data_IF_633697439154
#
_entry.id   IF_633697439154
#
_cell.length_a   1.000
_cell.length_b   1.000
_cell.length_c   1.000
_cell.angle_alpha   90.00
_cell.angle_beta   90.00
_cell.angle_gamma   90.00
#
_symmetry.space_group_name_H-M   'P 1'
#
loop_
_entity.id
_entity.type
_entity.pdbx_description
1 polymer ?
#
# COMPACT_ATOMS: atom_id res chain seq x y z
N UNK A 1 3.13 2.23 -25.81
CA UNK A 1 3.18 3.19 -26.46
C UNK A 1 1.75 3.50 -26.22
N UNK A 2 0.59 2.65 -26.14
CA UNK A 2 -0.94 3.22 -25.86
C UNK A 2 -0.88 4.21 -24.57
N UNK A 3 -0.56 3.31 -23.28
CA UNK A 3 -0.57 4.14 -22.25
C UNK A 3 -0.56 5.92 -22.24
N UNK A 4 0.98 5.66 -23.22
CA UNK A 4 1.38 7.26 -22.68
C UNK A 4 0.27 8.43 -23.84
N UNK A 5 0.10 7.43 -25.02
CA UNK A 5 -0.83 8.15 -26.12
C UNK A 5 -2.20 8.60 -25.46
N UNK A 6 -2.69 7.47 -24.38
CA UNK A 6 -4.20 7.61 -23.50
C UNK A 6 -3.56 8.57 -22.45
N UNK A 7 -2.54 9.05 -21.82
CA UNK A 7 -2.46 10.12 -20.89
C UNK A 7 -2.09 11.50 -21.79
N UNK A 8 -1.70 11.54 -22.62
CA UNK A 8 -0.96 12.70 -23.56
C UNK A 8 -3.05 13.30 -23.69
N UNK A 9 -3.75 12.18 -24.34
CA UNK A 9 -5.04 12.90 -24.73
C UNK A 9 -6.07 12.79 -23.29
N UNK A 10 -5.72 12.31 -22.54
CA UNK A 10 -6.38 11.88 -21.47
C UNK A 10 -6.23 14.12 -20.77
N UNK A 11 -5.08 14.81 -21.07
CA UNK A 11 -4.64 15.75 -20.12
C UNK A 11 -5.11 16.74 -21.31
N UNK A 12 -5.48 16.54 -23.02
CA UNK A 12 -6.10 17.50 -23.46
C UNK A 12 -7.73 17.53 -23.39
N UNK A 13 -7.91 16.55 -22.85
CA UNK A 13 -9.55 16.34 -22.37
C UNK A 13 -9.67 17.05 -21.31
N UNK A 14 -8.92 16.73 -20.09
CA UNK A 14 -9.31 17.08 -18.25
C UNK A 14 -8.72 18.13 -17.76
N UNK A 15 -7.18 18.31 -18.86
CA UNK A 15 -6.80 19.87 -18.48
C UNK A 15 -5.88 19.35 -17.29
N UNK A 16 -5.50 18.61 -17.32
CA UNK A 16 -4.79 18.03 -15.56
C UNK A 16 -3.40 17.13 -16.28
N UNK A 17 -2.18 17.47 -15.78
CA UNK A 17 -0.71 16.75 -15.66
C UNK A 17 -0.90 15.42 -14.66
N UNK A 18 -2.03 15.10 -13.72
CA UNK A 18 -1.94 14.02 -12.88
C UNK A 18 -2.57 12.89 -13.54
N UNK A 19 -1.43 11.67 -13.36
CA UNK A 19 -2.42 10.45 -14.13
C UNK A 19 -1.70 9.51 -13.50
N UNK A 20 -2.70 8.08 -12.77
CA UNK A 20 -2.79 7.21 -12.34
C UNK A 20 -2.50 6.42 -13.59
N UNK A 21 -0.91 6.21 -13.69
CA UNK A 21 -0.11 5.37 -15.11
C UNK A 21 -0.28 3.58 -14.83
N UNK A 22 -1.12 2.85 -15.38
CA UNK A 22 -1.35 1.17 -15.77
C UNK A 22 -0.66 0.73 -16.86
N UNK A 23 0.50 0.21 -16.94
CA UNK A 23 0.83 -0.66 -17.98
C UNK A 23 0.80 -2.41 -17.64
N UNK A 24 -0.23 -2.73 -18.25
CA UNK A 24 -0.77 -4.20 -17.80
C UNK A 24 0.49 -5.22 -18.79
N UNK A 25 0.88 -6.34 -18.41
CA UNK A 25 1.71 -6.91 -19.04
C UNK A 25 1.39 -8.58 -19.23
N UNK A 26 0.82 -8.74 -17.98
CA UNK A 26 -0.58 -9.68 -17.77
C UNK A 26 -1.74 -9.52 -17.45
N UNK A 27 -2.57 -10.75 -18.44
CA UNK A 27 -4.14 -10.66 -18.43
C UNK A 27 -5.23 -10.73 -17.31
N UNK A 28 -4.56 -12.25 -16.67
CA UNK A 28 -5.00 -12.89 -15.82
C UNK A 28 -5.33 -12.22 -14.44
N UNK A 29 -4.51 -11.49 -14.00
CA UNK A 29 -4.18 -10.99 -13.15
C UNK A 29 -3.79 -9.41 -12.75
N UNK A 30 -3.57 -9.11 -14.29
CA UNK A 30 -3.66 -7.83 -14.47
C UNK A 30 -2.30 -6.82 -13.82
N UNK A 31 -1.28 -8.02 -13.81
CA UNK A 31 -0.15 -7.42 -13.17
C UNK A 31 0.35 -6.77 -14.17
N UNK A 32 1.48 -5.66 -13.30
CA UNK A 32 1.82 -4.45 -14.57
C UNK A 32 3.08 -4.95 -15.45
N UNK A 33 3.22 -4.29 -16.40
CA UNK A 33 4.60 -4.64 -17.30
C UNK A 33 5.40 -3.74 -16.46
N UNK A 34 6.34 -4.13 -16.07
CA UNK A 34 7.45 -2.73 -15.31
C UNK A 34 8.67 -2.35 -16.09
N UNK A 35 8.74 -3.12 -17.14
CA UNK A 35 9.48 -2.56 -18.20
C UNK A 35 8.86 -1.84 -18.90
N UNK A 36 8.17 -1.80 -19.49
CA UNK A 36 7.13 -1.16 -20.34
C UNK A 36 6.45 0.39 -19.28
N UNK A 37 6.34 -0.08 -17.80
CA UNK A 37 5.73 0.96 -17.15
C UNK A 37 6.82 1.85 -16.63
N UNK A 38 8.05 1.61 -16.78
CA UNK A 38 9.13 2.73 -16.19
C UNK A 38 9.80 3.11 -17.36
N UNK A 39 9.43 2.86 -18.45
CA UNK A 39 9.65 3.48 -20.07
C UNK A 39 9.01 4.81 -20.35
N UNK A 40 7.56 3.98 -19.60
CA UNK A 40 6.12 5.13 -20.18
C UNK A 40 6.07 6.38 -19.03
N UNK A 41 6.41 5.86 -17.65
CA UNK A 41 6.87 6.86 -16.63
C UNK A 41 8.00 8.15 -17.07
N UNK A 42 9.05 7.55 -17.25
CA UNK A 42 10.58 8.53 -17.94
C UNK A 42 9.81 9.54 -18.68
N UNK A 43 9.16 8.84 -20.07
CA UNK A 43 8.23 9.67 -21.09
C UNK A 43 7.51 10.28 -21.03
N UNK A 44 6.79 10.25 -19.79
CA UNK A 44 5.24 11.08 -19.54
C UNK A 44 6.06 12.42 -18.16
N UNK A 45 6.91 12.06 -17.45
CA UNK A 45 8.01 12.68 -16.52
C UNK A 45 8.51 14.09 -17.24
N UNK A 46 9.35 13.65 -18.45
CA UNK A 46 9.63 14.79 -18.97
C UNK A 46 8.53 15.39 -19.53
N UNK A 47 7.34 14.94 -20.28
CA UNK A 47 6.25 15.67 -20.88
C UNK A 47 5.63 16.50 -19.84
N UNK A 48 6.11 16.60 -18.54
CA UNK A 48 5.64 17.43 -17.46
C UNK A 48 4.27 17.27 -16.70
N UNK A 49 3.65 15.38 -16.75
CA UNK A 49 3.00 14.95 -15.89
C UNK A 49 3.72 14.50 -15.01
N UNK A 50 2.82 14.49 -13.64
CA UNK A 50 2.94 13.92 -12.45
C UNK A 50 2.21 12.40 -12.47
N UNK A 51 3.35 11.50 -12.44
CA UNK A 51 2.61 10.08 -12.47
C UNK A 51 2.89 9.65 -11.50
N UNK A 52 1.86 8.55 -11.10
CA UNK A 52 1.44 7.99 -10.03
C UNK A 52 1.47 6.24 -10.56
N UNK A 53 2.46 5.03 -10.98
CA UNK A 53 2.64 4.40 -11.49
C UNK A 53 1.96 3.25 -10.77
N UNK A 54 1.45 3.01 -11.19
CA UNK A 54 0.68 1.28 -10.54
C UNK A 54 2.09 0.15 -10.80
N UNK A 55 2.35 -0.13 -9.76
CA UNK A 55 3.43 -1.21 -9.67
C UNK A 55 3.45 -2.67 -8.68
N UNK A 56 4.59 -2.87 -8.39
CA UNK A 56 4.33 -4.46 -7.64
C UNK A 56 5.56 -3.75 -6.38
N UNK A 57 4.98 -4.73 -5.20
CA UNK A 57 6.48 -4.38 -4.16
C UNK A 57 7.93 -4.69 -4.36
N UNK A 58 8.91 -4.44 -5.72
CA UNK A 58 9.74 -5.12 -5.80
C UNK A 58 11.06 -3.31 -5.77
N UNK A 59 11.36 -3.71 -5.19
CA UNK A 59 12.82 -2.80 -5.05
C UNK A 59 13.42 -1.82 -5.68
N UNK A 60 14.07 -3.06 -6.81
CA UNK A 60 14.54 -2.73 -8.05
C UNK A 60 13.26 -1.72 -9.29
N UNK A 61 12.87 -2.28 -9.17
CA UNK A 61 11.37 -1.87 -10.02
C UNK A 61 11.18 -0.09 -9.26
N UNK A 62 11.01 0.25 -8.32
CA UNK A 62 10.42 1.51 -7.33
C UNK A 62 11.90 1.92 -7.59
N UNK A 63 12.89 1.92 -7.30
CA UNK A 63 14.22 2.41 -7.57
C UNK A 63 14.34 3.10 -9.45
N UNK A 64 13.74 2.32 -10.08
CA UNK A 64 13.87 2.60 -11.27
C UNK A 64 12.46 3.69 -11.78
N UNK A 65 11.32 3.42 -11.56
CA UNK A 65 10.74 4.50 -11.23
C UNK A 65 10.43 5.68 -10.83
N UNK A 66 11.41 5.66 -9.35
CA UNK A 66 12.11 7.05 -9.11
C UNK A 66 12.63 8.20 -9.82
N UNK A 67 13.83 7.03 -10.33
CA UNK A 67 15.23 7.12 -11.25
C UNK A 67 14.38 7.79 -12.78
N UNK A 68 13.38 7.43 -13.11
CA UNK A 68 12.26 7.77 -14.27
C UNK A 68 11.64 9.16 -13.72
N UNK A 69 11.92 9.43 -12.85
CA UNK A 69 10.97 11.13 -12.22
C UNK A 69 8.94 10.72 -11.63
N UNK A 70 9.27 9.55 -10.66
CA UNK A 70 8.17 9.42 -10.42
C UNK A 70 8.35 9.61 -8.89
N UNK A 71 7.34 11.07 -8.73
CA UNK A 71 7.33 11.29 -7.16
C UNK A 71 6.51 10.54 -5.97
N UNK A 72 5.75 9.99 -6.55
CA UNK A 72 4.66 8.67 -5.61
C UNK A 72 4.91 7.45 -6.42
N UNK A 73 4.63 6.34 -5.12
CA UNK A 73 4.74 4.89 -5.95
C UNK A 73 3.42 4.19 -4.91
N UNK A 74 2.97 3.35 -6.23
CA UNK A 74 1.82 2.59 -6.00
C UNK A 74 1.91 1.27 -5.96
N UNK A 75 2.10 0.55 -5.35
CA UNK A 75 2.32 -0.82 -5.09
C UNK A 75 1.23 -1.29 -5.03
N UNK A 76 1.11 -2.59 -5.28
CA UNK A 76 -0.21 -3.24 -5.38
C UNK A 76 -0.36 -3.99 -4.40
N UNK A 77 -1.33 -3.91 -2.98
CA UNK A 77 -1.68 -5.23 -1.93
C UNK A 77 -1.77 -6.34 -2.73
N UNK A 78 -2.24 -6.91 -3.56
CA UNK A 78 -2.56 -7.84 -4.29
C UNK A 78 -3.22 -7.65 -6.09
N UNK A 79 -3.22 -8.83 -6.72
CA UNK A 79 -4.23 -8.35 -7.89
C UNK A 79 -5.42 -7.87 -8.06
N UNK A 80 -5.95 -7.08 -8.78
CA UNK A 80 -6.45 -5.84 -9.20
C UNK A 80 -8.68 -6.59 -9.14
N UNK A 81 -8.90 -6.65 -7.83
CA UNK A 81 -10.35 -7.12 -7.77
C UNK A 81 -10.39 -7.85 -6.99
N UNK A 82 -8.84 -8.73 -6.43
CA UNK A 82 -9.54 -10.24 -6.18
C UNK A 82 -9.86 -9.25 -4.01
N UNK A 83 -9.58 -8.43 -3.89
CA UNK A 83 -9.93 -8.55 -2.57
C UNK A 83 -9.24 -9.20 -1.77
N UNK A 84 -8.07 -9.70 -1.87
CA UNK A 84 -7.19 -10.80 -0.95
C UNK A 84 -6.16 -9.70 0.15
N UNK A 85 -6.29 -8.63 0.06
CA UNK A 85 -5.32 -7.69 0.93
C UNK A 85 -3.97 -7.53 0.22
N UNK A 86 -3.14 -7.35 1.81
CA UNK A 86 -1.44 -7.33 1.46
C UNK A 86 -1.09 -8.93 1.18
N UNK A 87 -1.05 -9.31 0.13
CA UNK A 87 -0.10 -10.72 -0.57
C UNK A 87 1.12 -10.82 -0.05
N UNK A 88 1.97 -9.60 -0.30
CA UNK A 88 3.43 -9.52 0.10
C UNK A 88 3.62 -8.76 1.41
N UNK A 89 3.72 -9.23 2.86
CA UNK A 89 3.64 -7.76 3.79
C UNK A 89 5.23 -7.53 4.07
N UNK A 90 5.87 -8.51 3.75
CA UNK A 90 7.46 -8.34 3.73
C UNK A 90 7.92 -7.53 2.48
N UNK A 91 7.55 -7.92 1.28
CA UNK A 91 7.66 -6.84 0.59
C UNK A 91 7.55 -5.62 0.60
N UNK A 92 6.11 -5.31 1.26
CA UNK A 92 5.44 -3.99 1.15
C UNK A 92 6.07 -3.39 2.43
N UNK A 93 6.75 -4.01 3.56
CA UNK A 93 7.27 -3.58 4.39
C UNK A 93 8.70 -3.45 4.27
N UNK A 94 9.89 -3.90 3.06
CA UNK A 94 10.96 -3.60 3.34
C UNK A 94 10.61 -2.75 2.23
N UNK A 95 9.71 -2.47 0.89
CA UNK A 95 9.48 -1.03 0.26
C UNK A 95 9.58 0.44 1.19
N UNK A 96 8.50 0.00 2.13
CA UNK A 96 8.61 1.14 3.02
C UNK A 96 9.60 1.72 3.79
N UNK A 97 10.29 0.76 3.97
CA UNK A 97 11.36 1.07 4.56
C UNK A 97 12.84 1.07 3.78
N UNK A 98 12.62 0.82 2.49
CA UNK A 98 13.61 1.51 2.00
C UNK A 98 13.63 2.93 1.36
N UNK A 99 12.43 3.75 1.15
CA UNK A 99 12.08 4.70 0.40
C UNK A 99 10.76 5.54 1.62
N UNK A 100 11.66 5.85 2.94
CA UNK A 100 10.79 6.32 3.83
C UNK A 100 10.07 7.64 3.62
N UNK A 101 10.76 8.44 2.77
CA UNK A 101 9.98 9.77 2.20
C UNK A 101 9.20 9.89 1.37
N UNK A 102 9.46 9.09 0.84
CA UNK A 102 8.35 8.92 -0.94
C UNK A 102 6.90 8.68 -0.33
N UNK A 103 6.12 9.05 -1.30
CA UNK A 103 4.53 9.14 -1.03
C UNK A 103 4.28 7.76 -1.59
N UNK A 104 3.48 6.87 -0.74
CA UNK A 104 3.24 5.69 -1.53
C UNK A 104 1.75 5.27 -0.82
N UNK A 105 0.59 5.28 -2.11
CA UNK A 105 -0.37 4.53 -2.17
C UNK A 105 -0.73 2.94 -2.30
N UNK A 106 -1.10 2.19 -1.47
CA UNK A 106 -1.70 0.74 -1.47
C UNK A 106 -2.58 0.94 -2.71
N UNK A 107 -2.71 0.22 -3.95
CA UNK A 107 -3.32 0.02 -4.92
C UNK A 107 -3.98 -1.59 -5.07
N UNK A 108 -4.67 -1.47 -5.63
CA UNK A 108 -5.55 -3.15 -5.80
C UNK A 108 -5.18 -3.94 -4.40
N UNK A 109 -6.35 -4.82 -4.40
CA UNK A 109 -6.26 -5.99 -3.43
C UNK A 109 -6.75 -5.84 -2.47
N UNK A 110 -7.42 -4.11 -1.98
CA UNK A 110 -7.77 -3.92 -0.95
C UNK A 110 -9.68 -4.42 -0.75
N UNK A 111 -10.18 -5.41 -0.14
CA UNK A 111 -11.29 -5.81 0.07
C UNK A 111 -12.29 -6.05 1.07
N UNK A 112 -11.39 -5.42 2.31
CA UNK A 112 -12.04 -5.17 3.68
C UNK A 112 -11.30 -3.97 4.26
N UNK A 113 -12.02 -3.26 5.59
CA UNK A 113 -11.15 -2.29 6.23
C UNK A 113 -9.95 -2.71 6.99
N UNK A 114 -10.11 -3.91 7.29
CA UNK A 114 -8.93 -4.09 8.14
C UNK A 114 -7.47 -4.50 6.90
N UNK A 115 -7.53 -4.79 5.71
CA UNK A 115 -6.38 -4.58 4.69
C UNK A 115 -5.79 -2.76 4.44
N UNK A 116 -7.10 -2.27 5.25
CA UNK A 116 -6.68 -0.57 4.88
C UNK A 116 -5.88 -0.82 5.90
N UNK A 117 -6.30 -0.74 7.17
CA UNK A 117 -5.89 -0.58 8.55
C UNK A 117 -4.23 -1.43 8.54
N UNK A 118 -4.07 -2.70 8.39
CA UNK A 118 -2.88 -3.14 7.97
C UNK A 118 -1.74 -2.34 7.25
N UNK A 119 -2.09 -1.71 5.83
CA UNK A 119 -1.67 -0.57 5.67
C UNK A 119 -1.36 0.49 5.77
N UNK A 120 -1.95 1.45 6.67
CA UNK A 120 -1.19 2.31 7.31
C UNK A 120 -0.82 2.11 8.77
N UNK A 121 -0.80 0.79 9.36
CA UNK A 121 0.69 0.08 10.09
C UNK A 121 1.93 -0.37 9.61
N UNK A 122 1.66 -0.36 8.66
CA UNK A 122 2.72 -0.57 7.48
C UNK A 122 3.82 1.03 7.37
N UNK A 123 2.86 1.93 7.57
CA UNK A 123 3.58 3.05 7.37
C UNK A 123 3.19 3.96 6.02
N UNK A 124 2.38 3.30 5.15
CA UNK A 124 1.95 3.62 3.43
C UNK A 124 1.01 4.67 4.05
N UNK A 125 1.04 5.98 3.09
CA UNK A 125 0.85 6.74 3.12
C UNK A 125 -1.04 7.39 2.57
N UNK A 126 -1.20 6.08 1.65
CA UNK A 126 -2.88 6.16 1.51
C UNK A 126 -2.89 4.43 0.85
N UNK A 127 -4.09 4.59 0.82
CA UNK A 127 -5.13 3.16 -0.21
C UNK A 127 -5.88 3.74 -1.18
N UNK A 128 -5.96 3.18 -2.15
CA UNK A 128 -6.81 2.98 -3.38
C UNK A 128 -7.71 2.16 -3.08
N UNK A 129 -9.40 2.63 -2.77
CA UNK A 129 -10.16 1.48 -2.90
C UNK A 129 -11.33 2.20 -3.55
N UNK A 130 -11.68 0.85 -4.53
CA UNK A 130 -13.26 1.16 -5.10
C UNK A 130 -13.97 -0.23 -5.34
N UNK A 131 -13.39 -0.99 -5.87
CA UNK A 131 -14.28 -2.80 -6.05
C UNK A 131 -15.03 -3.39 -4.67
N UNK A 132 -14.18 -3.02 -3.61
CA UNK A 132 -14.61 -3.33 -2.21
C UNK A 132 -15.88 -2.39 -1.59
N UNK A 133 -15.72 -1.28 -2.33
CA UNK A 133 -17.18 -0.33 -1.89
C UNK A 133 -18.03 -0.23 -2.81
N UNK A 134 -17.89 -0.78 -3.98
CA UNK A 134 -18.57 -0.68 -4.93
C UNK A 134 -19.59 -1.77 -5.23
N UNK A 135 -19.18 -3.14 -4.96
CA UNK A 135 -19.63 -4.56 -4.83
C UNK A 135 -20.00 -4.86 -3.32
N UNK A 136 -20.08 -4.14 -2.22
CA UNK A 136 -20.37 -4.22 -0.97
C UNK A 136 -22.20 -4.36 -0.92
N UNK A 137 -22.88 -4.97 0.03
CA UNK A 137 -24.18 -5.18 0.26
C UNK A 137 -24.73 -4.22 0.39
N UNK A 138 -23.86 -3.17 1.28
CA UNK A 138 -24.20 -1.63 1.67
C UNK A 138 -22.81 -0.72 1.03
N UNK A 139 -22.51 -0.25 0.01
CA UNK A 139 -21.69 0.34 -0.22
C UNK A 139 -21.41 1.67 0.74
N UNK A 140 -22.77 2.30 1.07
CA UNK A 140 -22.13 3.18 2.07
C UNK A 140 -21.90 3.47 3.36
N UNK A 141 -22.07 2.20 4.15
CA UNK A 141 -21.45 1.72 5.48
C UNK A 141 -19.91 1.42 5.04
N UNK A 142 -20.12 0.81 4.19
CA UNK A 142 -18.52 -0.14 3.75
C UNK A 142 -17.35 0.89 3.51
N UNK A 143 -17.68 2.42 2.70
CA UNK A 143 -17.16 3.55 2.64
C UNK A 143 -16.85 4.12 4.19
N UNK A 144 -17.92 4.17 4.64
CA UNK A 144 -17.49 4.26 6.39
C UNK A 144 -16.83 3.45 7.02
N UNK A 145 -16.92 1.85 6.82
CA UNK A 145 -16.22 1.05 7.76
C UNK A 145 -14.79 1.57 7.17
N UNK A 146 -14.44 1.84 5.75
CA UNK A 146 -13.32 1.90 5.40
C UNK A 146 -12.47 3.55 6.09
N UNK A 147 -13.29 4.38 5.96
CA UNK A 147 -12.83 5.91 6.76
C UNK A 147 -12.23 5.53 8.01
N UNK A 148 -12.80 4.88 8.77
CA UNK A 148 -12.75 4.69 10.46
C UNK A 148 -11.56 3.65 10.57
N UNK A 149 -11.31 2.85 9.56
CA UNK A 149 -9.91 1.51 8.79
C UNK A 149 -8.82 1.99 9.13
N UNK A 150 -8.95 3.25 8.15
CA UNK A 150 -7.36 4.03 7.85
C UNK A 150 -7.24 5.25 8.90
N UNK A 151 -8.29 5.67 9.77
CA UNK A 151 -8.19 6.69 10.72
C UNK A 151 -7.47 5.49 11.84
N UNK A 152 -7.78 4.58 12.21
CA UNK A 152 -7.35 3.72 12.71
C UNK A 152 -6.03 3.17 13.05
N UNK A 153 -5.53 2.93 11.53
CA UNK A 153 -4.76 2.38 11.20
C UNK A 153 -3.47 3.39 10.95
N UNK A 154 -3.77 4.72 10.85
CA UNK A 154 -2.82 6.06 11.02
C UNK A 154 -2.99 6.41 12.58
N UNK A 155 -3.51 6.26 13.23
CA UNK A 155 -3.28 6.49 14.78
C UNK A 155 -2.50 5.32 15.23
N UNK A 156 -2.79 4.03 15.17
CA UNK A 156 -1.76 3.18 15.54
C UNK A 156 -0.32 3.10 14.48
N UNK A 157 -0.10 3.15 13.82
CA UNK A 157 1.32 3.84 13.59
C UNK A 157 1.76 4.92 13.82
N UNK A 158 1.29 6.06 14.24
CA UNK A 158 1.35 7.19 14.79
C UNK A 158 1.71 7.03 16.66
N UNK A 159 0.97 6.13 16.98
CA UNK A 159 1.72 5.35 18.16
C UNK A 159 2.87 4.69 18.51
N UNK A 160 3.32 4.40 17.63
CA UNK A 160 4.70 3.34 17.82
C UNK A 160 4.18 2.25 18.20
N UNK A 161 3.73 1.18 17.86
CA UNK A 161 3.25 -0.08 18.68
C UNK A 161 4.40 -0.82 19.14
N UNK A 162 4.01 -2.20 20.00
CA UNK A 162 4.98 -2.97 20.62
C UNK A 162 5.81 -3.93 19.42
N UNK A 163 6.87 -4.09 20.05
CA UNK A 163 7.62 -4.79 19.04
C UNK A 163 6.31 -6.56 18.97
N UNK A 164 6.54 -6.88 18.11
CA UNK A 164 6.11 -8.75 17.46
C UNK A 164 7.46 -9.44 18.41
N UNK A 165 6.76 -10.58 19.30
CA UNK A 165 7.73 -11.01 20.12
C UNK A 165 7.57 -12.73 19.81
N UNK A 166 8.42 -13.53 19.75
CA UNK A 166 8.17 -15.01 19.46
C UNK A 166 7.79 -16.37 20.74
N UNK A 167 8.32 -15.19 21.22
CA UNK A 167 8.23 -15.87 23.17
C UNK A 167 6.86 -14.91 23.79
N UNK A 168 6.31 -15.33 24.67
CA UNK A 168 5.67 -14.64 25.73
C UNK A 168 6.18 -14.31 26.82
N UNK A 169 6.17 -12.68 27.33
CA UNK A 169 6.73 -11.94 28.42
C UNK A 169 5.75 -11.62 28.84
N UNK A 170 5.64 -11.78 30.73
CA UNK A 170 4.69 -11.61 31.56
C UNK A 170 4.73 -9.56 31.39
N UNK A 171 3.54 -9.49 31.71
CA UNK A 171 2.94 -8.18 31.31
C UNK A 171 2.91 -7.92 33.22
N UNK A 172 2.82 -8.61 34.04
CA UNK A 172 2.42 -8.82 35.36
C UNK A 172 3.51 -8.09 35.79
N UNK A 173 3.70 -7.44 36.59
CA UNK A 173 5.00 -6.76 37.42
C UNK A 173 5.39 -8.44 38.50
N UNK A 174 6.41 -8.80 38.94
CA UNK A 174 7.23 -9.97 39.24
C UNK A 174 7.51 -9.28 40.81
N UNK A 175 7.21 -8.47 41.00
CA UNK A 175 8.20 -7.08 42.43
C UNK A 175 6.64 -6.99 43.33
N UNK A 176 6.54 -8.01 44.16
CA UNK A 176 5.62 -7.81 45.32
C UNK A 176 4.52 -8.98 45.33
N UNK A 177 4.48 -9.66 44.61
CA UNK A 177 3.56 -11.42 44.15
C UNK A 177 4.79 -12.34 45.38
N UNK A 178 3.71 -12.56 46.36
CA UNK A 178 3.67 -13.05 47.75
C UNK A 178 4.27 -14.63 47.56
N UNK A 179 5.66 -14.64 47.93
CA UNK A 179 6.37 -15.90 47.26
C UNK A 179 5.62 -17.41 48.40
N UNK A 180 5.04 -18.56 47.53
CA UNK A 180 5.06 -19.74 48.45
C UNK A 180 5.88 -20.15 49.09
N UNK A 181 6.11 -20.67 50.58
CA UNK A 181 6.89 -20.80 51.69
C UNK A 181 7.54 -22.18 50.40
N UNK A 182 7.30 -22.32 49.71
CA UNK A 182 7.77 -24.21 48.59
C UNK A 182 8.54 -23.85 47.58
N UNK A 183 9.29 -22.35 47.48
CA UNK A 183 10.57 -23.02 46.36
C UNK A 183 10.41 -23.69 44.81
N UNK A 184 9.60 -23.30 44.58
CA UNK A 184 9.49 -23.65 43.28
C UNK A 184 8.06 -22.54 42.27
N UNK A 185 8.67 -21.88 41.60
CA UNK A 185 7.97 -21.11 40.11
C UNK A 185 7.07 -21.90 39.91
N UNK A 186 5.58 -21.53 40.09
CA UNK A 186 5.11 -22.50 38.57
C UNK A 186 4.50 -21.36 37.60
#
# INVERSE_FOLDING_TARGET
REAVTTAQMARDVFGTNWIKLEVIGQGDLLQPDVFGLVEATRILTEDGFQVFPYTTEDLVVAERLLRAGAEVLMPWGAPIGSGRGLNNLFGLRALRGHFPDVPMVVDAGIGKPSHATAAFELGFDAVLINTAVAKAGNPAEMAKAFRLACEAGLAGYAADPMEERDMAVPSTPTLGLARSLGGEML
#
